data_IF_946929961933
#
_entry.id   IF_946929961933
#
_cell.length_a   1.000
_cell.length_b   1.000
_cell.length_c   1.000
_cell.angle_alpha   90.00
_cell.angle_beta   90.00
_cell.angle_gamma   90.00
#
_symmetry.space_group_name_H-M   'P 1'
#
loop_
_entity.id
_entity.type
_entity.pdbx_description
1 polymer ?
#
# COMPACT_ATOMS: atom_id res chain seq x y z
N UNK A 1 -3.05 15.53 -29.48
CA UNK A 1 -1.55 14.65 -29.57
C UNK A 1 -0.88 15.17 -28.27
N UNK A 2 -0.91 15.58 -27.00
CA UNK A 2 -0.07 15.26 -25.68
C UNK A 2 -0.56 15.24 -24.65
N UNK A 3 -0.41 13.94 -24.02
CA UNK A 3 -0.57 13.45 -22.40
C UNK A 3 0.14 12.52 -22.39
N UNK A 4 1.33 12.05 -22.85
CA UNK A 4 2.50 10.91 -22.78
C UNK A 4 3.43 11.70 -21.48
N UNK A 5 3.52 12.61 -21.68
CA UNK A 5 4.68 13.31 -21.37
C UNK A 5 4.83 13.45 -19.57
N UNK A 6 3.50 13.63 -19.25
CA UNK A 6 3.27 13.51 -17.47
C UNK A 6 3.38 11.87 -16.71
N UNK A 7 2.81 11.34 -17.63
CA UNK A 7 3.14 9.37 -17.23
C UNK A 7 4.35 9.28 -17.19
N UNK A 8 5.35 9.69 -17.91
CA UNK A 8 6.33 9.05 -17.79
C UNK A 8 7.18 10.22 -16.97
N UNK A 9 6.90 10.89 -16.39
CA UNK A 9 7.60 11.71 -15.84
C UNK A 9 7.34 11.11 -14.29
N UNK A 10 6.27 10.86 -14.01
CA UNK A 10 5.59 10.19 -12.53
C UNK A 10 5.93 8.86 -12.71
N UNK A 11 6.18 7.66 -13.27
CA UNK A 11 6.71 6.92 -13.15
C UNK A 11 8.86 7.04 -13.12
N UNK A 12 9.33 7.71 -13.97
CA UNK A 12 10.65 8.75 -13.83
C UNK A 12 10.90 8.73 -12.02
N UNK A 13 9.82 9.32 -12.05
CA UNK A 13 10.46 9.74 -10.33
C UNK A 13 9.66 8.57 -8.93
N UNK A 14 8.94 7.78 -9.24
CA UNK A 14 8.65 6.42 -8.57
C UNK A 14 9.87 5.39 -9.45
N UNK A 15 10.65 5.81 -10.27
CA UNK A 15 11.85 4.45 -10.36
C UNK A 15 13.36 5.10 -10.07
N UNK A 16 13.52 6.27 -9.91
CA UNK A 16 14.24 6.66 -9.40
C UNK A 16 14.56 6.06 -7.87
N UNK A 17 16.30 5.55 -7.88
CA UNK A 17 16.72 4.89 -6.61
C UNK A 17 16.83 5.41 -5.24
N UNK A 18 16.04 5.13 -4.64
CA UNK A 18 15.60 5.97 -2.90
C UNK A 18 14.28 6.75 -2.97
N UNK A 19 13.40 6.87 -3.96
CA UNK A 19 12.15 7.24 -3.87
C UNK A 19 11.05 6.15 -2.94
N UNK A 20 11.21 5.40 -1.95
CA UNK A 20 10.63 4.21 -1.11
C UNK A 20 10.35 4.88 0.53
N UNK A 21 11.05 6.09 0.17
CA UNK A 21 11.38 6.65 1.42
C UNK A 21 10.45 8.27 1.69
N UNK A 22 10.02 8.32 0.75
CA UNK A 22 9.02 9.79 0.38
C UNK A 22 7.53 9.24 1.45
N UNK A 23 7.45 9.79 2.10
CA UNK A 23 6.18 9.54 2.95
C UNK A 23 4.81 9.82 2.13
N UNK A 24 4.45 10.02 0.57
CA UNK A 24 3.86 10.48 -0.42
C UNK A 24 3.53 8.98 -0.49
N UNK A 25 4.44 8.10 -0.96
CA UNK A 25 4.32 6.68 -1.83
C UNK A 25 3.79 5.80 -0.16
N UNK A 26 4.18 5.99 0.79
CA UNK A 26 3.57 5.08 2.08
C UNK A 26 1.90 5.08 1.74
N UNK A 27 1.76 6.66 1.69
CA UNK A 27 0.50 6.76 1.86
C UNK A 27 -0.81 6.74 0.77
N UNK A 28 0.09 6.50 -0.08
CA UNK A 28 -0.83 5.85 -1.33
C UNK A 28 -1.47 4.24 -1.38
N UNK A 29 0.24 3.68 -1.06
CA UNK A 29 0.08 2.26 -0.82
C UNK A 29 -1.19 2.19 0.58
N UNK A 30 -0.91 2.74 1.56
CA UNK A 30 -1.93 2.53 3.12
C UNK A 30 -3.61 2.71 1.83
N UNK A 31 -3.55 4.22 1.17
CA UNK A 31 -5.04 4.34 0.56
C UNK A 31 -5.59 3.14 -0.06
N UNK A 32 -4.33 2.69 -1.06
CA UNK A 32 -4.94 1.23 -2.07
C UNK A 32 -5.25 0.34 -1.11
N UNK A 33 -4.39 0.04 0.18
CA UNK A 33 -4.92 -1.28 0.93
C UNK A 33 -6.39 -0.75 1.69
N UNK A 34 -6.19 0.36 2.29
CA UNK A 34 -8.16 0.70 2.58
C UNK A 34 -9.12 0.64 1.51
N UNK A 35 -8.84 1.10 0.17
CA UNK A 35 -10.23 0.97 -0.76
C UNK A 35 -10.64 -0.49 -0.88
N UNK A 36 -9.22 -1.26 -0.54
CA UNK A 36 -9.10 -2.71 -1.25
C UNK A 36 -10.27 -3.57 -0.02
N UNK A 37 -9.78 -3.02 1.15
CA UNK A 37 -10.49 -3.50 2.34
C UNK A 37 -11.93 -3.50 2.55
N UNK A 38 -12.15 -2.11 1.97
CA UNK A 38 -13.63 -1.79 1.69
C UNK A 38 -14.24 -2.52 0.88
N UNK A 39 -13.56 -2.70 -0.17
CA UNK A 39 -14.11 -3.88 -1.81
C UNK A 39 -14.54 -5.11 -1.21
N UNK A 40 -13.11 -5.61 -0.14
CA UNK A 40 -13.39 -6.83 0.71
C UNK A 40 -14.97 -6.91 0.87
N UNK A 41 -14.85 -6.22 2.40
CA UNK A 41 -16.35 -5.65 2.69
C UNK A 41 -17.55 -5.54 2.37
N UNK A 42 -17.32 -5.03 1.12
CA UNK A 42 -18.43 -4.86 0.20
C UNK A 42 -19.02 -6.58 -0.82
N UNK A 43 -17.82 -6.93 -0.85
CA UNK A 43 -17.80 -8.28 -1.49
C UNK A 43 -18.57 -9.56 -0.03
N UNK A 44 -17.92 -9.03 0.71
CA UNK A 44 -18.03 -10.17 1.85
C UNK A 44 -19.72 -9.83 2.05
N UNK A 45 -20.33 -8.48 2.41
CA UNK A 45 -21.70 -8.34 2.81
C UNK A 45 -22.12 -9.04 1.49
N UNK A 46 -22.27 -8.66 0.57
CA UNK A 46 -22.83 -9.18 -0.92
C UNK A 46 -22.89 -10.44 -1.29
N UNK A 47 -22.01 -11.46 -0.71
CA UNK A 47 -21.93 -13.02 -0.92
C UNK A 47 -22.30 -13.79 -0.22
N UNK A 48 -23.09 -13.47 1.26
CA UNK A 48 -23.71 -14.41 2.60
C UNK A 48 -22.38 -14.98 3.21
N UNK A 49 -21.23 -14.58 3.12
CA UNK A 49 -20.47 -14.93 4.16
C UNK A 49 -19.92 -16.53 3.89
N UNK A 50 -19.18 -16.35 2.15
CA UNK A 50 -18.56 -16.97 1.71
C UNK A 50 -17.12 -16.89 2.82
N UNK A 51 -16.60 -18.27 3.28
CA UNK A 51 -15.61 -18.32 3.86
C UNK A 51 -14.20 -18.06 3.00
N UNK A 52 -13.83 -18.22 2.02
CA UNK A 52 -12.63 -17.40 0.77
C UNK A 52 -12.46 -15.80 1.26
N UNK A 53 -13.87 -15.13 1.23
CA UNK A 53 -13.33 -13.67 1.39
C UNK A 53 -12.92 -13.20 3.18
N UNK A 54 -12.74 -14.41 3.51
CA UNK A 54 -12.41 -13.72 5.41
C UNK A 54 -10.78 -14.35 5.56
N UNK A 55 -10.14 -15.52 4.99
CA UNK A 55 -9.15 -15.38 4.55
C UNK A 55 -8.29 -14.61 3.74
N UNK A 56 -9.05 -14.06 2.63
CA UNK A 56 -8.78 -12.97 1.77
C UNK A 56 -8.24 -11.35 2.11
N UNK A 57 -9.38 -11.13 3.64
CA UNK A 57 -9.23 -9.87 4.60
C UNK A 57 -8.12 -10.16 5.73
N UNK A 58 -7.86 -11.55 5.79
CA UNK A 58 -7.01 -12.02 6.45
C UNK A 58 -5.39 -11.55 5.94
N UNK A 59 -5.20 -11.83 4.96
CA UNK A 59 -3.88 -11.78 4.14
C UNK A 59 -3.42 -10.72 3.52
N UNK A 60 -4.76 -9.56 3.69
CA UNK A 60 -4.60 -8.33 3.11
C UNK A 60 -4.20 -7.50 4.20
N UNK A 61 -4.71 -7.60 5.61
CA UNK A 61 -4.72 -7.21 7.02
C UNK A 61 -2.97 -7.19 6.96
N UNK A 62 -2.19 -8.60 6.90
CA UNK A 62 -1.00 -8.81 7.13
C UNK A 62 -0.26 -8.55 6.34
N UNK A 63 -0.39 -8.50 5.26
CA UNK A 63 0.47 -7.15 4.30
C UNK A 63 0.13 -5.65 4.51
N UNK A 64 -1.13 -5.59 4.98
CA UNK A 64 -1.13 -3.95 5.48
C UNK A 64 0.20 -3.58 6.71
N UNK A 65 0.05 -4.40 7.88
CA UNK A 65 0.43 -4.99 8.62
C UNK A 65 1.92 -4.84 8.99
N UNK A 66 2.39 -6.16 7.52
CA UNK A 66 3.86 -5.76 7.20
C UNK A 66 4.54 -4.91 6.58
N UNK A 67 3.70 -3.65 5.52
CA UNK A 67 3.96 -2.31 5.04
C UNK A 67 4.47 -1.57 6.35
N UNK A 68 3.06 -0.97 7.42
CA UNK A 68 3.90 -0.57 9.00
C UNK A 68 4.95 -1.45 9.57
N UNK A 69 5.35 -2.38 9.46
CA UNK A 69 5.95 -3.02 10.06
C UNK A 69 7.79 -2.57 9.11
N UNK A 70 7.59 -2.41 8.36
CA UNK A 70 8.74 -2.04 7.37
C UNK A 70 9.07 -0.21 7.66
N UNK A 71 7.89 0.17 7.90
CA UNK A 71 8.13 1.82 8.04
C UNK A 71 8.45 2.15 9.28
N UNK A 72 7.96 1.84 10.42
CA UNK A 72 8.47 1.93 12.08
C UNK A 72 9.71 1.11 12.13
N UNK A 73 10.33 -0.01 11.67
CA UNK A 73 11.80 -0.28 11.67
C UNK A 73 12.49 -0.27 10.88
N UNK A 74 12.05 0.37 9.93
CA UNK A 74 13.07 1.39 8.90
C UNK A 74 13.53 2.60 9.81
N UNK A 75 12.53 3.18 10.52
CA UNK A 75 12.63 4.61 10.54
C UNK A 75 13.16 4.75 12.03
N UNK A 76 13.30 3.41 12.79
CA UNK A 76 14.11 3.03 14.12
C UNK A 76 15.66 2.68 13.70
N UNK A 77 16.17 2.15 12.92
CA UNK A 77 17.21 2.12 12.15
C UNK A 77 17.95 2.89 12.28
N UNK A 78 17.11 4.40 11.57
CA UNK A 78 18.19 5.43 11.19
C UNK A 78 18.03 6.08 12.73
N UNK A 79 17.33 6.20 13.70
CA UNK A 79 17.23 6.94 15.08
C UNK A 79 18.09 6.31 15.80
N UNK A 80 19.13 4.78 15.42
CA UNK A 80 20.14 4.58 16.31
C UNK A 80 21.70 5.04 15.91
N UNK A 81 21.77 5.65 14.71
CA UNK A 81 22.77 5.55 14.09
C UNK A 81 23.13 7.35 14.38
N UNK A 82 22.30 8.17 15.13
CA UNK A 82 22.58 9.26 15.83
C UNK A 82 22.61 9.65 17.04
#
# INVERSE_FOLDING_TARGET
>A
MASDSEELSFVSFILKPGSSLHPTFLFAVDAAFALLFFIFLWLAYLTKGNPHFFVLMGIQLALWASVKWYVVLGIQMLNVEQ
#
